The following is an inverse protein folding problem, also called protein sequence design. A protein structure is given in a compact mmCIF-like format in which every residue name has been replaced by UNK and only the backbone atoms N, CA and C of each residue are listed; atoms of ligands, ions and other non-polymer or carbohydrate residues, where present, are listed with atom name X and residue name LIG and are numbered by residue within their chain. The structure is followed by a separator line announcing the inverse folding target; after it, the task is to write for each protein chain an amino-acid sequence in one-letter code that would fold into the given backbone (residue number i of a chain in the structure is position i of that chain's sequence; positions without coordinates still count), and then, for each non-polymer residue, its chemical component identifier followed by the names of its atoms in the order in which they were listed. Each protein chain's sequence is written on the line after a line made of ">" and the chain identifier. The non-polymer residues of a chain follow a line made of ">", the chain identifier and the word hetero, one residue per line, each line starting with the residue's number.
data_IF_018176323058
#
_entry.id   IF_018176323058
#
_cell.length_a   1.000
_cell.length_b   1.000
_cell.length_c   1.000
_cell.angle_alpha   90.00
_cell.angle_beta   90.00
_cell.angle_gamma   90.00
#
_symmetry.space_group_name_H-M   'P 1'
#
loop_
_entity.id
_entity.type
_entity.pdbx_description
1 polymer ?
#
# COMPACT_ATOMS: atom_id res chain seq x y z
N UNK A 1 -21.15 6.50 -14.96
CA UNK A 1 -19.64 5.63 -13.57
C UNK A 1 -20.27 4.70 -13.22
N UNK A 2 -19.51 3.45 -13.16
CA UNK A 2 -19.50 2.23 -12.40
C UNK A 2 -18.74 1.95 -11.34
N UNK A 3 -18.61 1.64 -10.51
CA UNK A 3 -17.92 1.21 -9.46
C UNK A 3 -18.02 -0.08 -8.99
N UNK A 4 -16.86 -0.82 -8.53
CA UNK A 4 -16.70 -2.64 -7.82
C UNK A 4 -15.85 -2.68 -6.72
N UNK A 5 -16.19 -2.66 -5.46
CA UNK A 5 -15.16 -3.20 -4.98
C UNK A 5 -15.10 -4.46 -4.73
N UNK A 6 -13.89 -4.74 -4.55
CA UNK A 6 -13.24 -6.13 -4.93
C UNK A 6 -12.11 -6.23 -3.57
N UNK A 7 -12.69 -7.38 -2.59
CA UNK A 7 -11.87 -8.19 -1.43
C UNK A 7 -11.26 -9.02 -2.24
N UNK A 8 -10.08 -8.92 -2.15
CA UNK A 8 -9.17 -10.10 -2.87
C UNK A 8 -9.04 -10.88 -1.21
N UNK A 9 -9.54 -12.47 -1.64
CA UNK A 9 -9.51 -13.38 -0.76
C UNK A 9 -9.34 -14.36 -0.87
N UNK A 10 -9.11 -15.60 0.09
CA UNK A 10 -8.96 -17.33 -0.42
C UNK A 10 -7.12 -17.45 -0.73
N UNK A 11 -7.26 -18.27 -1.40
CA UNK A 11 -5.60 -19.09 -1.69
C UNK A 11 -5.09 -17.93 -2.41
N UNK A 12 -3.51 -17.65 -2.97
CA UNK A 12 -2.97 -17.06 -3.36
C UNK A 12 -1.11 -17.54 -3.32
N UNK A 13 -1.45 -18.96 -2.77
CA UNK A 13 0.14 -19.68 -2.78
C UNK A 13 0.62 -19.54 -1.85
N UNK A 14 -0.05 -18.56 -0.74
CA UNK A 14 0.75 -18.10 0.84
C UNK A 14 -0.08 -18.34 1.77
N UNK A 15 0.19 -18.31 2.88
CA UNK A 15 -0.25 -18.51 4.15
C UNK A 15 -1.36 -17.91 4.35
N UNK A 16 -1.77 -16.50 2.99
CA UNK A 16 -2.86 -15.68 3.38
C UNK A 16 -4.26 -16.18 3.84
N UNK A 17 -4.50 -17.11 3.34
CA UNK A 17 -5.91 -17.56 3.48
C UNK A 17 -6.31 -17.99 5.08
N UNK A 18 -5.33 -18.42 5.68
CA UNK A 18 -5.30 -19.18 7.35
C UNK A 18 -5.18 -17.37 8.40
N UNK A 19 -4.42 -17.06 7.57
CA UNK A 19 -4.63 -15.09 8.57
C UNK A 19 -6.22 -14.53 8.36
N UNK A 20 -6.82 -14.81 7.45
CA UNK A 20 -8.17 -14.12 6.58
C UNK A 20 -9.24 -14.89 7.98
N UNK A 21 -9.15 -16.34 7.95
CA UNK A 21 -9.69 -17.07 8.58
C UNK A 21 -9.95 -17.21 10.07
N UNK A 22 -8.84 -16.19 10.42
CA UNK A 22 -8.29 -16.31 11.95
C UNK A 22 -9.33 -15.35 12.44
N UNK A 23 -9.64 -15.87 14.01
CA UNK A 23 -10.82 -15.20 14.47
C UNK A 23 -10.32 -13.73 15.65
N UNK A 24 -10.83 -12.75 14.97
CA UNK A 24 -10.99 -11.24 14.97
C UNK A 24 -11.91 -11.05 15.84
N UNK A 25 -12.16 -10.17 17.17
CA UNK A 25 -13.46 -9.72 17.41
C UNK A 25 -14.29 -10.80 17.31
N UNK A 26 -15.18 -10.71 17.47
CA UNK A 26 -16.30 -11.68 17.39
C UNK A 26 -16.64 -12.23 16.07
N UNK A 27 -15.92 -11.99 15.20
CA UNK A 27 -15.61 -12.82 13.64
C UNK A 27 -14.21 -12.96 13.42
N UNK A 28 -14.67 -13.33 11.85
CA UNK A 28 -12.83 -13.59 11.44
C UNK A 28 -12.32 -12.29 11.03
N UNK A 29 -10.71 -12.23 10.59
CA UNK A 29 -10.25 -10.75 9.99
C UNK A 29 -11.49 -10.53 8.77
N UNK A 30 -11.30 -11.58 7.80
CA UNK A 30 -12.07 -11.42 6.35
C UNK A 30 -13.55 -11.49 7.35
N UNK A 31 -14.12 -11.70 8.13
CA UNK A 31 -15.83 -11.07 8.29
C UNK A 31 -15.69 -9.33 8.72
N UNK A 32 -14.69 -8.98 9.49
CA UNK A 32 -14.23 -7.65 10.26
C UNK A 32 -14.09 -6.83 9.13
N UNK A 33 -13.07 -7.08 8.33
CA UNK A 33 -13.21 -6.23 7.14
C UNK A 33 -14.43 -6.01 6.43
N UNK A 34 -15.36 -7.56 6.04
CA UNK A 34 -16.64 -6.98 5.26
C UNK A 34 -17.43 -6.64 5.71
N UNK A 35 -17.50 -6.15 6.96
CA UNK A 35 -18.42 -5.59 8.28
C UNK A 35 -18.07 -3.87 8.09
N UNK A 36 -16.90 -3.92 8.01
CA UNK A 36 -16.72 -2.15 7.99
C UNK A 36 -16.54 -1.90 6.23
N UNK A 37 -16.63 -2.74 5.87
CA UNK A 37 -16.48 -2.17 4.43
C UNK A 37 -18.28 -2.49 3.56
N UNK A 38 -19.32 -2.37 4.67
CA UNK A 38 -20.36 -2.61 4.12
C UNK A 38 -21.40 -1.30 4.29
N UNK A 39 -20.48 -0.05 4.57
CA UNK A 39 -21.05 1.14 4.17
C UNK A 39 -20.91 1.56 3.34
N UNK A 40 -19.91 1.20 2.12
CA UNK A 40 -19.37 1.74 0.64
C UNK A 40 -20.41 1.30 0.32
N UNK A 41 -20.86 2.90 -0.73
CA UNK A 41 -22.33 2.63 -1.15
C UNK A 41 -22.31 2.98 -2.58
N UNK A 42 -20.94 3.45 -3.40
CA UNK A 42 -20.96 3.88 -4.87
C UNK A 42 -20.55 2.33 -5.89
N UNK A 43 -20.82 1.25 -5.25
CA UNK A 43 -21.33 -0.38 -6.30
C UNK A 43 -21.18 -1.37 -5.33
N UNK A 44 -21.49 -2.60 -5.96
CA UNK A 44 -20.89 -3.98 -5.32
C UNK A 44 -20.57 -4.34 -4.57
N UNK A 45 -20.07 -4.86 -3.55
CA UNK A 45 -19.31 -5.75 -3.01
C UNK A 45 -18.61 -6.99 -2.99
N UNK A 46 -18.02 -7.28 -3.72
CA UNK A 46 -17.37 -8.13 -4.02
C UNK A 46 -16.23 -9.13 -3.38
N UNK A 47 -16.27 -10.02 -3.37
CA UNK A 47 -15.27 -11.24 -2.59
C UNK A 47 -14.65 -11.82 -3.72
N UNK A 48 -13.65 -11.99 -4.74
CA UNK A 48 -12.48 -12.44 -4.84
C UNK A 48 -12.11 -13.81 -4.73
N UNK A 49 -12.50 -14.90 -4.74
CA UNK A 49 -12.23 -16.02 -4.57
C UNK A 49 -11.04 -16.85 -5.34
N UNK A 50 -10.07 -17.85 -5.18
CA UNK A 50 -9.83 -18.79 -5.70
C UNK A 50 -10.78 -20.03 -6.09
N UNK A 51 -10.81 -20.82 -7.31
CA UNK A 51 -11.51 -22.07 -7.69
C UNK A 51 -11.02 -23.17 -6.67
N UNK A 52 -10.20 -23.23 -5.77
CA UNK A 52 -9.64 -24.60 -5.05
C UNK A 52 -11.50 -24.31 -4.24
N UNK A 53 -11.51 -25.75 -4.22
CA UNK A 53 -12.53 -26.47 -2.77
C UNK A 53 -12.39 -25.79 -1.34
N UNK A 54 -10.60 -25.14 -1.08
CA UNK A 54 -10.11 -25.11 0.45
C UNK A 54 -11.14 -23.30 0.53
N UNK A 55 -11.97 -22.79 -0.50
CA UNK A 55 -12.18 -21.79 -0.38
C UNK A 55 -13.61 -21.79 -0.02
N UNK A 56 -13.69 -22.79 0.18
CA UNK A 56 -15.74 -22.64 -0.14
C UNK A 56 -15.99 -22.07 2.00
N UNK A 57 -14.93 -22.43 2.28
CA UNK A 57 -14.94 -21.69 3.93
C UNK A 57 -15.23 -19.78 3.91
N UNK A 58 -14.36 -19.13 2.81
CA UNK A 58 -13.98 -17.83 2.83
C UNK A 58 -15.54 -17.84 2.11
N UNK A 59 -15.96 -18.16 1.33
CA UNK A 59 -16.88 -18.16 0.55
C UNK A 59 -17.98 -18.31 1.43
N UNK A 60 -18.35 -19.03 2.42
CA UNK A 60 -19.91 -18.81 3.30
C UNK A 60 -19.57 -17.90 4.36
N UNK A 61 -18.49 -17.42 4.78
CA UNK A 61 -17.93 -15.83 5.76
C UNK A 61 -18.56 -14.82 4.64
N UNK A 62 -18.30 -14.62 3.20
CA UNK A 62 -18.85 -13.55 2.43
C UNK A 62 -20.33 -13.59 2.17
N UNK A 63 -20.77 -14.79 2.23
CA UNK A 63 -22.20 -14.86 1.96
C UNK A 63 -23.14 -14.96 3.70
N UNK A 64 -21.88 -14.70 4.72
CA UNK A 64 -22.80 -14.29 6.03
C UNK A 64 -22.64 -13.07 6.17
N UNK A 65 -22.05 -12.18 5.33
CA UNK A 65 -21.77 -10.91 5.78
C UNK A 65 -22.27 -10.34 4.12
N UNK A 66 -23.90 -10.27 3.55
CA UNK A 66 -24.25 -10.35 2.59
C UNK A 66 -23.36 -9.97 1.11
N UNK A 67 -22.22 -10.26 1.18
CA UNK A 67 -21.45 -9.98 -0.18
C UNK A 67 -21.13 -10.94 -1.05
N UNK A 68 -21.37 -10.52 -2.20
CA UNK A 68 -21.16 -11.64 -3.38
C UNK A 68 -20.07 -12.56 -3.58
N UNK A 69 -19.60 -13.56 -3.94
CA UNK A 69 -18.12 -14.27 -4.33
C UNK A 69 -18.28 -14.23 -5.84
N UNK A 70 -16.80 -14.07 -6.73
CA UNK A 70 -16.48 -14.83 -7.71
C UNK A 70 -15.50 -15.39 -7.77
N UNK A 71 -15.39 -16.72 -8.52
CA UNK A 71 -14.23 -17.43 -8.27
C UNK A 71 -13.35 -17.62 -9.55
N UNK A 72 -11.68 -17.33 -9.30
CA UNK A 72 -11.02 -17.47 -10.79
C UNK A 72 -9.84 -18.20 -10.50
N UNK A 73 -8.75 -18.29 -11.15
CA UNK A 73 -7.62 -19.08 -10.53
C UNK A 73 -6.99 -18.93 -9.57
N UNK A 74 -6.33 -19.73 -9.38
CA UNK A 74 -5.69 -19.97 -8.01
C UNK A 74 -4.49 -19.56 -8.38
N UNK A 75 -4.05 -19.77 -9.19
CA UNK A 75 -2.54 -19.40 -9.52
C UNK A 75 -2.08 -18.03 -10.42
N UNK A 76 -3.04 -17.31 -11.04
CA UNK A 76 -2.96 -16.39 -11.58
C UNK A 76 -4.56 -15.38 -10.86
N UNK A 77 -4.12 -14.64 -10.26
CA UNK A 77 -4.54 -12.90 -9.43
C UNK A 77 -5.32 -12.35 -10.44
N UNK A 78 -4.42 -12.09 -11.52
CA UNK A 78 -4.90 -10.85 -12.65
C UNK A 78 -6.34 -11.47 -13.20
N UNK A 79 -5.81 -12.86 -13.71
CA UNK A 79 -7.12 -14.06 -14.79
C UNK A 79 -8.22 -13.37 -13.37
N UNK A 80 -8.16 -13.98 -12.20
CA UNK A 80 -9.04 -13.91 -11.10
C UNK A 80 -10.06 -12.52 -11.22
N UNK A 81 -9.14 -11.49 -11.55
CA UNK A 81 -9.87 -10.34 -11.64
C UNK A 81 -10.35 -9.92 -12.87
N UNK A 82 -9.97 -10.54 -14.24
CA UNK A 82 -10.67 -10.45 -15.08
C UNK A 82 -12.03 -11.24 -15.08
N UNK A 83 -11.81 -12.19 -14.45
CA UNK A 83 -13.44 -12.84 -14.25
C UNK A 83 -14.44 -12.34 -13.35
N UNK A 84 -14.06 -11.53 -12.54
CA UNK A 84 -14.66 -10.44 -11.54
C UNK A 84 -15.58 -9.08 -12.31
N UNK A 85 -14.70 -9.07 -13.42
CA UNK A 85 -14.79 -7.77 -14.55
C UNK A 85 -15.96 -8.29 -15.71
N UNK A 86 -15.74 -9.45 -15.40
CA UNK A 86 -16.74 -10.46 -16.85
C UNK A 86 -18.33 -10.74 -16.39
N UNK A 87 -18.27 -10.73 -14.78
CA UNK A 87 -19.25 -11.22 -13.53
C UNK A 87 -19.97 -9.93 -13.43
N UNK A 88 -19.20 -8.73 -13.18
CA UNK A 88 -19.82 -7.50 -12.80
C UNK A 88 -18.90 -6.71 -13.38
N UNK A 89 -19.31 -6.16 -14.60
CA UNK A 89 -18.91 -4.91 -15.56
C UNK A 89 -19.02 -4.01 -14.34
N UNK A 90 -17.99 -3.34 -14.53
CA UNK A 90 -17.75 -1.64 -14.06
C UNK A 90 -16.86 -1.14 -14.71
N UNK A 91 -16.75 0.35 -14.73
CA UNK A 91 -15.43 1.22 -15.81
C UNK A 91 -14.65 1.28 -14.70
N UNK A 92 -14.51 1.21 -13.42
CA UNK A 92 -13.52 1.15 -12.33
C UNK A 92 -13.81 0.10 -10.93
N UNK A 93 -12.68 -0.84 -10.95
CA UNK A 93 -12.37 -1.51 -9.74
C UNK A 93 -11.49 -1.02 -8.88
N UNK A 94 -12.55 -1.39 -7.70
CA UNK A 94 -11.54 -1.28 -6.41
C UNK A 94 -10.84 -1.99 -5.62
N UNK A 95 -9.13 -2.32 -5.47
CA UNK A 95 -8.99 -3.30 -4.63
C UNK A 95 -8.70 -3.10 -3.56
N UNK A 96 -9.14 -4.11 -2.23
CA UNK A 96 -8.37 -4.03 -0.82
C UNK A 96 -8.14 -5.81 -0.61
N UNK A 97 -7.28 -5.70 0.54
CA UNK A 97 -7.23 -7.50 0.54
C UNK A 97 -7.89 -7.23 2.23
N UNK A 98 -8.30 -8.88 2.09
CA UNK A 98 -8.86 -9.32 3.25
C UNK A 98 -8.11 -9.81 4.48
N UNK A 99 -6.95 -9.63 4.60
CA UNK A 99 -6.07 -9.93 6.27
C UNK A 99 -6.03 -8.03 6.48
N UNK A 100 -6.84 -7.46 5.91
CA UNK A 100 -6.72 -6.11 6.90
C UNK A 100 -8.49 -5.57 7.33
N UNK A 101 -8.30 -6.10 8.55
CA UNK A 101 -9.24 -5.87 9.62
C UNK A 101 -9.78 -4.40 10.16
N UNK A 102 -8.97 -3.45 9.27
CA UNK A 102 -9.17 -1.91 9.92
C UNK A 102 -9.46 -1.44 8.42
N UNK A 103 -9.87 -1.79 7.47
CA UNK A 103 -10.10 -1.21 6.48
C UNK A 103 -11.44 -0.42 6.45
N UNK A 104 -11.56 0.67 6.10
CA UNK A 104 -12.56 1.79 6.47
C UNK A 104 -13.29 2.16 4.73
N UNK A 105 -14.33 2.06 4.89
CA UNK A 105 -15.43 2.63 3.70
C UNK A 105 -14.71 3.98 3.60
N UNK A 106 -15.14 4.68 4.07
CA UNK A 106 -14.70 6.11 4.21
C UNK A 106 -13.41 6.90 3.45
N UNK A 107 -12.32 5.75 4.15
CA UNK A 107 -11.11 6.04 3.02
C UNK A 107 -11.39 5.58 1.78
N UNK A 108 -12.03 3.94 1.71
CA UNK A 108 -12.05 3.73 -0.11
C UNK A 108 -12.94 4.91 -0.53
N UNK A 109 -14.07 5.55 0.03
CA UNK A 109 -14.80 6.22 -0.47
C UNK A 109 -14.03 7.55 -1.11
N UNK A 110 -12.75 7.86 -0.25
CA UNK A 110 -11.90 9.04 -0.48
C UNK A 110 -11.35 8.97 -1.67
N UNK A 111 -10.44 7.83 -1.30
CA UNK A 111 -9.53 7.19 -2.97
C UNK A 111 -10.34 6.99 -3.92
N UNK A 112 -11.15 6.66 -3.93
CA UNK A 112 -12.40 6.68 -5.04
C UNK A 112 -12.53 7.86 -5.86
N UNK A 113 -13.54 8.83 -4.72
CA UNK A 113 -13.42 10.39 -5.23
C UNK A 113 -12.01 10.94 -6.22
N UNK A 114 -11.27 10.58 -5.50
CA UNK A 114 -9.89 11.23 -5.98
C UNK A 114 -9.66 10.93 -7.09
N UNK A 115 -9.64 9.19 -7.30
CA UNK A 115 -9.22 8.63 -8.58
C UNK A 115 -10.03 8.67 -10.02
N UNK A 116 -11.51 9.01 -9.51
CA UNK A 116 -12.71 10.12 -10.63
C UNK A 116 -12.66 11.39 -11.20
N UNK A 117 -12.06 11.92 -9.81
CA UNK A 117 -11.81 13.62 -10.28
C UNK A 117 -10.28 13.65 -11.06
N UNK A 118 -9.54 12.59 -10.94
CA UNK A 118 -7.87 12.98 -11.00
C UNK A 118 -8.10 12.46 -12.85
N UNK A 119 -8.97 11.12 -13.11
CA UNK A 119 -9.13 10.54 -14.19
C UNK A 119 -7.86 9.36 -14.69
N UNK A 120 -7.37 9.62 -13.28
CA UNK A 120 -6.22 8.80 -13.96
C UNK A 120 -6.58 7.36 -14.32
N UNK A 121 -5.72 6.22 -14.33
CA UNK A 121 -5.77 5.07 -14.95
C UNK A 121 -5.56 4.24 -13.24
N UNK A 122 -4.71 4.59 -12.81
CA UNK A 122 -4.47 3.70 -11.11
C UNK A 122 -4.08 4.64 -10.28
N UNK A 123 -5.13 4.61 -9.29
CA UNK A 123 -4.78 5.40 -7.84
C UNK A 123 -4.71 4.41 -7.09
N UNK A 124 -3.64 4.84 -5.99
CA UNK A 124 -3.89 4.30 -4.73
C UNK A 124 -2.82 4.96 -3.71
N UNK A 125 -3.05 4.76 -2.60
CA UNK A 125 -2.65 5.33 -1.06
C UNK A 125 -0.88 3.92 -0.82
N UNK A 126 -0.79 3.44 -1.67
CA UNK A 126 0.65 2.90 -1.79
C UNK A 126 1.83 2.82 -2.73
N UNK A 127 1.04 3.97 -3.37
CA UNK A 127 1.98 4.71 -4.34
C UNK A 127 3.14 5.08 -3.70
N UNK A 128 3.05 6.12 -2.94
CA UNK A 128 4.02 6.98 -1.52
C UNK A 128 2.71 6.62 -0.42
N UNK A 129 3.89 5.64 0.55
CA UNK A 129 3.20 5.14 1.57
C UNK A 129 3.03 6.05 2.72
N UNK A 130 1.67 6.76 3.09
CA UNK A 130 1.29 7.51 4.53
C UNK A 130 0.18 7.46 4.89
N UNK A 131 -0.08 6.34 4.93
CA UNK A 131 -1.33 5.37 5.54
C UNK A 131 -0.62 4.30 6.70
N UNK A 132 -1.50 3.85 7.46
CA UNK A 132 -1.31 2.55 7.93
C UNK A 132 -0.72 1.23 6.87
N UNK A 133 0.16 0.51 7.26
CA UNK A 133 -0.07 -0.74 6.43
C UNK A 133 -1.09 -1.43 6.95
N UNK A 134 -1.89 -2.08 5.82
CA UNK A 134 -3.20 -3.07 5.76
C UNK A 134 -4.06 -1.64 5.60
N UNK A 135 -4.12 -0.66 5.64
CA UNK A 135 -5.00 0.24 4.63
C UNK A 135 -4.87 0.71 3.33
N UNK A 136 -4.30 -0.34 3.10
CA UNK A 136 -4.14 -0.76 1.22
C UNK A 136 -5.61 -0.33 0.10
N UNK A 137 -5.59 0.74 -0.28
CA UNK A 137 -6.73 0.84 -1.56
C UNK A 137 -6.04 1.05 -2.66
N UNK A 138 -6.36 0.46 -3.70
CA UNK A 138 -5.66 0.68 -5.25
C UNK A 138 -7.42 1.03 -6.07
N UNK A 139 -7.64 1.55 -6.72
CA UNK A 139 -8.33 1.78 -7.86
C UNK A 139 -8.17 1.92 -8.91
N UNK A 140 -8.70 0.93 -9.80
CA UNK A 140 -7.84 0.70 -11.47
C UNK A 140 -9.35 1.02 -12.57
N UNK A 141 -9.14 1.64 -13.41
CA UNK A 141 -9.84 1.40 -14.88
C UNK A 141 -10.02 0.20 -15.03
N UNK A 142 -11.32 -0.46 -15.70
CA UNK A 142 -11.27 -1.74 -16.07
C UNK A 142 -10.65 -2.09 -16.94
N UNK A 143 -10.68 -1.45 -17.85
CA UNK A 143 -9.65 -1.12 -19.12
C UNK A 143 -8.51 -1.48 -19.20
N UNK A 144 -7.89 -0.49 -18.12
CA UNK A 144 -6.14 -0.61 -17.98
C UNK A 144 -5.74 -1.85 -17.24
N UNK A 145 -6.83 -2.90 -16.30
CA UNK A 145 -6.68 -4.06 -15.88
C UNK A 145 -6.75 -4.93 -16.97
N UNK A 146 -7.91 -5.25 -17.94
CA UNK A 146 -7.62 -5.69 -19.23
C UNK A 146 -7.15 -5.46 -19.79
N UNK A 147 -6.48 -4.47 -20.13
CA UNK A 147 -5.07 -4.30 -21.06
C UNK A 147 -4.07 -5.19 -20.53
N UNK A 148 -3.90 -4.94 -19.21
CA UNK A 148 -2.72 -5.56 -18.32
C UNK A 148 -2.52 -7.08 -18.44
N UNK A 149 -3.78 -7.54 -18.17
CA UNK A 149 -4.49 -8.74 -18.35
C UNK A 149 -4.09 -9.59 -20.10
N UNK A 150 -4.04 -8.63 -20.90
CA UNK A 150 -3.62 -9.16 -22.08
C UNK A 150 -2.05 -9.12 -22.42
N UNK A 151 -1.48 -8.18 -21.34
CA UNK A 151 0.07 -8.30 -22.07
C UNK A 151 1.27 -8.52 -21.10
N UNK A 152 0.74 -8.85 -19.81
CA UNK A 152 1.41 -9.25 -18.47
C UNK A 152 2.05 -11.14 -19.10
N UNK A 153 3.19 -11.23 -18.93
CA UNK A 153 3.67 -12.69 -18.91
C UNK A 153 4.61 -13.03 -17.79
N UNK A 154 5.27 -11.89 -17.18
CA UNK A 154 5.66 -12.04 -15.82
C UNK A 154 5.13 -12.84 -14.65
N UNK A 155 5.72 -13.80 -13.87
CA UNK A 155 4.48 -14.37 -12.84
C UNK A 155 4.18 -13.20 -11.30
N UNK A 156 5.23 -12.34 -11.37
CA UNK A 156 5.09 -11.17 -10.39
C UNK A 156 3.89 -9.97 -10.60
N UNK A 157 3.66 -9.78 -12.53
CA UNK A 157 2.74 -8.82 -12.92
C UNK A 157 1.38 -10.01 -12.43
N UNK A 158 0.88 -11.02 -12.92
CA UNK A 158 0.09 -11.49 -13.11
C UNK A 158 -0.49 -11.79 -11.63
N UNK A 159 0.79 -12.23 -10.64
CA UNK A 159 0.62 -12.38 -9.35
C UNK A 159 -0.05 -10.99 -8.53
N UNK A 160 0.36 -10.01 -8.96
CA UNK A 160 0.20 -8.86 -8.13
C UNK A 160 -1.22 -7.57 -8.75
N UNK A 161 -2.07 -8.84 -9.63
CA UNK A 161 -2.92 -7.60 -10.01
C UNK A 161 -2.95 -6.34 -10.80
N UNK A 162 -2.27 -5.52 -10.00
CA UNK A 162 -2.05 -3.97 -10.24
C UNK A 162 -0.70 -3.58 -11.10
N UNK A 163 0.20 -4.61 -10.34
CA UNK A 163 1.75 -4.43 -10.63
C UNK A 163 2.65 -4.36 -12.26
N UNK A 164 1.47 -5.03 -13.53
CA UNK A 164 1.57 -4.14 -14.68
C UNK A 164 1.48 -3.07 -15.06
N UNK A 165 0.70 -2.59 -14.68
CA UNK A 165 -0.07 -0.91 -14.44
C UNK A 165 1.10 0.12 -14.00
N UNK A 166 1.39 -0.57 -12.92
CA UNK A 166 1.99 0.39 -11.75
C UNK A 166 3.85 0.75 -12.49
N UNK A 167 4.05 -0.58 -13.29
CA UNK A 167 5.54 -0.63 -13.79
C UNK A 167 5.74 0.54 -14.73
N UNK A 168 4.70 0.80 -15.48
CA UNK A 168 4.40 1.60 -16.50
C UNK A 168 3.99 2.89 -17.09
N UNK A 169 4.45 3.70 -15.89
CA UNK A 169 3.91 5.15 -15.83
C UNK A 169 3.84 6.24 -17.05
N UNK A 170 5.07 5.22 -17.72
CA UNK A 170 4.75 6.31 -19.59
C UNK A 170 3.56 5.83 -20.08
N UNK A 171 2.83 4.63 -19.81
CA UNK A 171 2.15 4.27 -20.60
C UNK A 171 0.12 4.26 -19.83
N UNK A 172 0.41 4.50 -18.66
CA UNK A 172 -0.76 4.70 -17.59
C UNK A 172 -0.69 5.81 -16.64
N UNK A 173 -1.77 6.27 -16.65
CA UNK A 173 -1.74 7.39 -15.49
C UNK A 173 -1.70 7.52 -14.09
N UNK A 174 -0.40 7.64 -13.01
CA UNK A 174 -0.81 7.26 -11.72
C UNK A 174 -0.87 8.12 -11.11
N UNK A 175 -2.47 7.97 -9.81
CA UNK A 175 -2.42 8.64 -8.59
C UNK A 175 -2.02 8.47 -7.58
N UNK A 176 -1.10 8.97 -6.71
CA UNK A 176 -1.08 8.65 -5.29
C UNK A 176 -1.78 9.79 -4.60
N UNK A 177 -2.38 9.00 -3.29
CA UNK A 177 -2.94 9.76 -2.35
C UNK A 177 -2.39 9.95 -0.90
N UNK A 178 -2.19 10.68 -0.27
CA UNK A 178 -1.43 11.26 0.59
C UNK A 178 -2.52 11.13 1.87
N UNK A 179 -2.21 10.85 3.21
CA UNK A 179 -3.04 10.90 4.17
C UNK A 179 -2.66 12.19 5.08
N UNK A 180 -3.33 12.99 5.53
CA UNK A 180 -2.79 14.38 6.31
C UNK A 180 -1.73 14.24 7.21
N UNK A 181 -1.32 13.19 7.57
CA UNK A 181 -0.17 12.96 8.40
C UNK A 181 0.91 11.90 7.79
N UNK A 182 1.78 11.14 8.24
CA UNK A 182 2.62 10.44 7.53
C UNK A 182 2.64 9.27 9.24
N UNK A 183 1.89 8.14 8.75
CA UNK A 183 1.32 7.13 9.37
C UNK A 183 2.00 5.84 9.49
N UNK A 184 2.92 5.99 8.35
CA UNK A 184 3.50 4.31 8.05
C UNK A 184 4.04 3.60 9.04
N UNK A 185 4.61 4.16 9.96
CA UNK A 185 5.01 3.39 11.31
C UNK A 185 3.99 2.77 12.08
N UNK A 186 2.57 2.97 11.90
CA UNK A 186 1.75 1.75 12.22
C UNK A 186 1.77 0.80 11.14
N UNK A 187 1.84 -0.33 12.08
CA UNK A 187 1.27 -1.92 10.76
C UNK A 187 0.09 -2.30 11.03
N UNK A 188 -1.23 -2.49 10.65
CA UNK A 188 -2.48 -3.48 10.62
C UNK A 188 -2.65 -3.74 9.80
N UNK A 189 -2.18 -4.69 9.40
CA UNK A 189 -1.95 -6.16 8.31
C UNK A 189 -1.78 -7.53 9.05
N UNK A 190 -2.31 -8.53 8.81
CA UNK A 190 -2.25 -9.45 9.64
C UNK A 190 -1.26 -10.35 8.82
N UNK A 191 -0.01 -10.38 9.24
CA UNK A 191 0.90 -11.36 8.94
C UNK A 191 1.65 -12.44 9.60
N UNK A 192 0.64 -12.49 11.48
CA UNK A 192 1.25 -13.65 11.90
C UNK A 192 0.32 -13.35 13.45
N UNK A 193 0.91 -14.02 14.06
CA UNK A 193 0.05 -14.31 15.53
C UNK A 193 0.11 -13.01 16.29
N UNK A 194 1.64 -12.40 16.53
CA UNK A 194 1.91 -11.22 17.07
C UNK A 194 1.06 -10.05 16.26
N UNK A 195 0.79 -9.40 15.14
CA UNK A 195 -0.17 -8.55 14.43
C UNK A 195 -1.27 -8.73 14.93
N UNK A 196 -1.90 -9.83 15.19
CA UNK A 196 -3.59 -10.34 15.10
C UNK A 196 -3.45 -9.73 16.99
N UNK A 197 -2.56 -10.34 17.98
CA UNK A 197 -2.25 -10.16 19.47
C UNK A 197 -2.79 -8.25 19.50
N UNK A 198 -1.72 -7.41 18.35
CA UNK A 198 -1.52 -5.93 18.42
C UNK A 198 -2.49 -5.65 18.11
N UNK A 199 -3.75 -6.21 17.22
CA UNK A 199 -4.48 -5.25 16.44
C UNK A 199 -5.86 -5.54 17.60
N UNK A 200 -6.03 -6.76 18.11
CA UNK A 200 -6.87 -6.67 19.19
C UNK A 200 -6.68 -6.23 20.29
N UNK A 201 -5.25 -5.86 20.85
CA UNK A 201 -4.63 -4.89 21.63
C UNK A 201 -5.78 -3.31 21.39
N UNK A 202 -5.25 -2.75 20.02
CA UNK A 202 -5.57 -1.73 19.61
C UNK A 202 -7.48 -1.37 19.52
N UNK A 203 -7.80 -2.66 18.89
CA UNK A 203 -9.32 -2.41 19.57
C UNK A 203 -9.77 -2.46 20.79
N UNK A 204 -9.71 -3.69 21.35
CA UNK A 204 -9.93 -3.79 22.81
C UNK A 204 -9.63 -1.86 23.12
N UNK A 205 -8.35 -1.45 22.96
CA UNK A 205 -8.18 0.37 23.86
C UNK A 205 -9.41 1.01 23.10
N UNK A 206 -9.83 1.07 21.97
CA UNK A 206 -10.71 1.64 21.41
C UNK A 206 -12.43 0.84 21.65
N UNK A 207 -12.37 0.38 22.48
CA UNK A 207 -13.83 -0.24 23.41
C UNK A 207 -14.45 -1.13 22.93
N UNK A 208 -13.74 -1.90 21.81
CA UNK A 208 -14.23 -3.02 20.62
C UNK A 208 -15.16 -2.25 20.01
N UNK A 209 -14.75 -0.87 19.36
CA UNK A 209 -16.04 -0.34 18.30
C UNK A 209 -15.08 -0.86 17.01
N UNK A 210 -15.96 -1.83 16.13
CA UNK A 210 -15.97 -1.75 14.77
C UNK A 210 -16.14 -1.12 14.09
N UNK A 211 -16.98 0.89 14.13
CA UNK A 211 -17.19 0.98 13.53
C UNK A 211 -16.27 2.65 13.51
N UNK A 212 -15.34 2.79 14.32
CA UNK A 212 -14.37 3.58 15.15
C UNK A 212 -14.15 3.75 13.86
N UNK A 213 -13.51 5.10 13.15
CA UNK A 213 -13.02 5.08 11.95
C UNK A 213 -11.43 5.22 12.17
N UNK A 214 -10.53 4.60 10.94
CA UNK A 214 -9.10 4.47 10.61
C UNK A 214 -8.51 5.48 11.77
N UNK A 215 -8.58 6.96 11.50
CA UNK A 215 -7.94 8.19 11.71
C UNK A 215 -7.89 8.15 13.39
N UNK A 216 -9.28 7.55 14.18
CA UNK A 216 -9.82 7.76 15.36
C UNK A 216 -9.07 6.89 16.23
N UNK A 217 -9.18 5.46 14.97
CA UNK A 217 -8.01 4.19 15.79
C UNK A 217 -6.30 4.42 15.88
N UNK A 218 -5.92 5.33 15.21
CA UNK A 218 -4.92 5.56 15.69
C UNK A 218 -4.28 6.44 16.99
N UNK A 219 -5.38 6.65 17.76
CA UNK A 219 -5.14 7.25 18.75
C UNK A 219 -4.81 6.08 20.06
N UNK A 220 -5.17 4.92 19.48
CA UNK A 220 -5.32 3.48 20.30
C UNK A 220 -4.22 2.53 19.71
N UNK A 221 -3.97 2.86 18.99
CA UNK A 221 -2.49 2.36 18.62
C UNK A 221 -1.24 3.37 19.11
N UNK A 222 -0.27 2.25 19.60
CA UNK A 222 1.41 3.01 19.75
C UNK A 222 2.25 1.77 18.88
N UNK A 223 2.97 2.84 17.54
CA UNK A 223 3.64 2.68 16.63
C UNK A 223 4.33 1.61 17.76
N UNK A 224 4.99 0.68 17.15
CA UNK A 224 6.16 -0.44 18.04
C UNK A 224 7.16 0.54 17.97
N UNK A 225 7.92 1.41 18.80
CA UNK A 225 9.39 2.06 19.24
C UNK A 225 10.47 1.62 17.90
N UNK A 226 9.92 2.08 17.23
CA UNK A 226 11.21 2.04 15.99
C UNK A 226 12.20 2.59 16.81
N UNK A 227 13.11 1.36 17.17
CA UNK A 227 14.03 2.17 18.38
C UNK A 227 15.43 3.02 17.60
N UNK A 228 15.16 2.84 16.34
CA UNK A 228 16.16 3.31 15.17
C UNK A 228 15.85 4.86 15.16
N UNK A 229 17.40 5.47 15.64
CA UNK A 229 17.79 6.72 16.02
C UNK A 229 17.36 7.58 14.67
N UNK A 230 17.07 6.74 13.55
CA UNK A 230 16.65 7.37 12.31
C UNK A 230 15.11 6.93 11.67
N UNK A 231 14.35 7.84 11.54
CA UNK A 231 13.22 7.83 11.11
C UNK A 231 12.61 8.19 9.20
N UNK A 232 12.59 7.39 8.48
CA UNK A 232 12.36 8.11 7.24
C UNK A 232 10.89 8.46 7.24
N UNK A 233 10.65 9.77 6.82
CA UNK A 233 9.33 10.27 6.27
C UNK A 233 9.05 10.70 4.39
N UNK A 234 8.38 10.25 3.80
CA UNK A 234 7.87 10.61 2.81
C UNK A 234 7.86 12.33 2.55
N UNK A 235 8.70 12.52 1.86
CA UNK A 235 8.71 14.35 1.13
C UNK A 235 7.18 14.61 1.08
N UNK A 236 6.67 15.66 1.56
CA UNK A 236 5.83 16.39 0.69
C UNK A 236 5.67 17.72 0.28
N UNK A 237 4.70 18.52 -0.17
CA UNK A 237 5.12 19.67 -0.71
C UNK A 237 5.20 20.77 0.13
N UNK A 238 4.88 20.21 1.75
CA UNK A 238 5.04 21.78 2.73
C UNK A 238 6.59 21.08 3.14
N UNK A 239 7.26 19.75 3.23
CA UNK A 239 8.67 19.65 3.53
C UNK A 239 9.52 20.84 2.82
N UNK A 240 9.43 21.33 1.20
CA UNK A 240 10.27 22.29 1.21
C UNK A 240 10.45 23.86 1.91
N UNK A 241 9.14 24.21 2.78
CA UNK A 241 9.75 25.30 3.58
C UNK A 241 9.97 25.07 4.81
N UNK A 242 10.51 23.80 5.32
CA UNK A 242 11.37 23.25 6.68
C UNK A 242 12.69 22.84 6.39
N UNK A 243 12.54 22.75 4.69
CA UNK A 243 14.13 22.53 3.97
C UNK A 243 14.63 23.61 3.71
N UNK A 244 13.92 24.34 3.03
CA UNK A 244 14.53 25.99 3.28
C UNK A 244 15.49 26.20 4.16
N UNK A 245 14.96 26.51 5.40
CA UNK A 245 15.65 26.66 6.43
C UNK A 245 16.89 25.82 6.76
N UNK A 246 17.01 24.49 6.34
CA UNK A 246 18.12 23.64 6.29
C UNK A 246 18.84 23.92 5.00
N UNK A 247 18.35 24.43 3.82
CA UNK A 247 19.20 24.53 2.64
C UNK A 247 20.49 25.75 2.59
N UNK A 248 20.54 26.59 3.85
CA UNK A 248 21.57 27.53 3.50
C UNK A 248 22.53 27.01 4.26
N UNK A 249 22.85 25.77 4.15
CA UNK A 249 24.35 24.85 4.27
C UNK A 249 24.28 23.48 3.17
N UNK A 250 23.84 23.40 2.37
CA UNK A 250 23.47 22.39 1.67
C UNK A 250 23.23 22.11 0.47
N UNK A 251 23.71 23.30 -0.87
CA UNK A 251 23.33 23.12 -1.68
C UNK A 251 22.07 22.32 -2.54
N UNK A 252 21.83 22.69 -4.05
CA UNK A 252 20.76 22.37 -4.33
C UNK A 252 20.18 21.49 -4.19
N UNK A 253 18.70 21.13 -3.47
CA UNK A 253 18.29 20.13 -3.58
C UNK A 253 17.51 20.09 -4.56
N UNK A 254 17.43 18.64 -5.52
CA UNK A 254 16.47 18.64 -6.41
C UNK A 254 15.23 19.45 -6.05
N UNK A 255 14.45 19.47 -7.43
CA UNK A 255 13.40 20.21 -7.67
C UNK A 255 12.29 19.16 -6.86
N UNK A 256 11.53 19.84 -6.07
CA UNK A 256 10.33 18.98 -5.13
C UNK A 256 9.34 18.89 -6.35
N UNK A 257 9.44 17.18 -6.41
CA UNK A 257 8.83 16.22 -7.53
C UNK A 257 7.41 16.83 -7.76
N UNK A 258 6.82 16.51 -9.10
CA UNK A 258 5.16 16.74 -8.47
C UNK A 258 4.72 15.74 -8.07
N UNK A 259 3.51 15.68 -7.60
CA UNK A 259 2.82 14.61 -6.83
C UNK A 259 2.37 13.73 -7.69
N UNK A 260 3.02 12.26 -8.02
CA UNK A 260 2.51 11.11 -8.22
C UNK A 260 3.76 10.55 -9.51
N UNK A 261 4.85 11.20 -9.88
CA UNK A 261 6.05 10.61 -10.08
C UNK A 261 6.37 9.53 -9.82
N UNK A 262 5.95 8.16 -9.93
CA UNK A 262 6.29 6.78 -9.32
C UNK A 262 7.89 6.35 -9.59
N UNK A 263 8.40 7.28 -10.12
CA UNK A 263 10.03 7.12 -11.28
C UNK A 263 10.67 7.64 -9.96
N UNK A 264 10.45 8.20 -9.24
CA UNK A 264 11.47 8.84 -8.14
C UNK A 264 10.49 9.51 -6.75
N UNK A 265 11.33 9.21 -5.76
CA UNK A 265 10.73 9.30 -4.36
C UNK A 265 11.85 10.01 -3.67
N UNK A 266 11.18 10.53 -2.56
CA UNK A 266 12.20 11.42 -1.52
C UNK A 266 11.89 11.20 -0.29
N UNK A 267 12.47 11.18 0.44
CA UNK A 267 12.38 10.73 2.28
C UNK A 267 13.08 11.81 2.36
N UNK A 268 12.60 12.25 3.88
CA UNK A 268 13.46 13.29 4.65
C UNK A 268 14.09 12.36 6.07
N UNK A 269 14.56 12.37 5.93
CA UNK A 269 15.81 12.15 6.82
C UNK A 269 15.32 12.30 8.32
N UNK A 270 15.01 12.33 9.52
CA UNK A 270 14.44 12.39 10.76
C UNK A 270 15.40 11.43 11.82
N UNK A 271 16.18 13.08 13.03
CA UNK A 271 16.44 11.87 14.03
C UNK A 271 15.88 12.79 14.85
N UNK A 272 14.86 11.98 16.29
CA UNK A 272 14.05 12.85 16.84
C UNK A 272 13.06 13.24 16.26
N UNK A 273 12.87 14.89 16.61
CA UNK A 273 12.09 15.74 16.03
C UNK A 273 12.89 16.79 15.09
N UNK A 274 14.02 16.20 14.89
CA UNK A 274 15.28 16.92 13.45
C UNK A 274 15.21 16.63 12.19
N UNK A 275 14.64 17.13 11.39
CA UNK A 275 15.32 17.01 10.19
C UNK A 275 17.11 16.91 9.56
N UNK A 276 17.58 16.08 9.69
CA UNK A 276 18.86 16.00 9.39
C UNK A 276 19.38 15.17 8.23
N UNK A 277 18.69 15.49 6.95
CA UNK A 277 19.23 14.82 5.80
C UNK A 277 17.91 14.78 4.93
N UNK A 278 17.78 14.79 3.15
CA UNK A 278 16.84 13.96 2.74
C UNK A 278 17.63 12.91 2.06
N UNK A 279 16.87 11.74 1.68
CA UNK A 279 17.57 10.79 0.51
C UNK A 279 16.18 10.52 -0.86
N UNK A 280 16.77 10.24 -1.85
CA UNK A 280 15.83 10.35 -3.14
C UNK A 280 16.46 9.06 -3.88
N UNK A 281 15.38 8.02 -4.01
CA UNK A 281 15.56 7.00 -4.90
C UNK A 281 14.98 7.83 -6.27
N UNK A 282 15.83 7.26 -7.75
CA UNK A 282 14.87 7.49 -9.04
C UNK A 282 15.66 6.37 -9.46
N UNK A 283 14.21 6.32 -10.10
CA UNK A 283 14.28 4.12 -10.63
C UNK A 283 13.90 4.75 -11.80
N UNK A 284 14.71 4.37 -12.91
CA UNK A 284 14.83 3.56 -14.34
C UNK A 284 15.20 2.72 -14.94
N UNK A 285 14.00 1.86 -15.84
CA UNK A 285 14.35 0.73 -16.37
C UNK A 285 14.76 -0.81 -15.43
N UNK A 286 13.92 -0.35 -13.87
CA UNK A 286 14.24 -1.28 -12.51
C UNK A 286 15.33 -0.83 -12.24
N UNK A 287 16.34 -0.19 -12.34
CA UNK A 287 17.93 0.66 -11.47
C UNK A 287 17.29 1.51 -11.00
N UNK A 288 17.58 1.57 -9.47
CA UNK A 288 17.52 3.19 -8.84
C UNK A 288 18.63 3.51 -8.07
N UNK A 289 18.58 4.74 -8.54
CA UNK A 289 20.16 5.80 -8.19
C UNK A 289 19.19 6.12 -6.89
N UNK A 290 20.32 5.99 -5.76
CA UNK A 290 19.76 6.45 -4.24
C UNK A 290 20.87 8.02 -4.02
N UNK A 291 20.50 9.40 -4.42
CA UNK A 291 20.94 10.25 -3.81
C UNK A 291 20.52 11.16 -2.55
N UNK A 292 21.35 11.47 -1.74
CA UNK A 292 21.70 11.40 -0.29
C UNK A 292 22.34 12.91 -0.37
N UNK A 293 21.46 14.07 0.90
CA UNK A 293 22.03 15.01 1.28
C UNK A 293 21.49 15.13 2.65
N UNK A 294 22.76 15.30 3.55
CA UNK A 294 23.22 15.20 4.94
C UNK A 294 23.34 17.08 5.83
N UNK A 295 22.77 17.36 6.40
CA UNK A 295 23.41 17.80 7.69
C UNK A 295 24.81 17.68 7.67
N UNK A 296 25.50 19.46 7.51
CA UNK A 296 27.06 19.36 7.79
C UNK A 296 27.33 18.93 9.54
N UNK A 297 28.44 18.11 9.25
CA UNK A 297 28.47 17.49 10.85
C UNK A 297 27.73 16.66 11.26
N UNK A 298 26.95 16.33 10.76
CA UNK A 298 26.19 14.65 10.74
C UNK A 298 27.81 13.39 11.49
N UNK A 299 27.02 12.82 12.21
CA UNK A 299 27.99 11.46 12.88
C UNK A 299 27.67 10.29 11.25
N UNK A 300 28.95 9.84 10.89
CA UNK A 300 28.92 8.87 9.49
C UNK A 300 27.95 7.87 10.05
N UNK A 301 27.82 7.54 11.22
CA UNK A 301 27.35 6.51 11.33
C UNK A 301 25.66 6.76 11.21
N UNK A 302 25.48 7.98 11.62
CA UNK A 302 23.44 8.43 11.33
C UNK A 302 23.28 8.39 9.44
N UNK A 303 24.23 8.81 8.63
CA UNK A 303 23.64 8.96 7.35
C UNK A 303 24.09 7.15 7.28
N UNK A 304 25.13 6.08 7.51
CA UNK A 304 24.82 4.63 7.20
C UNK A 304 23.16 3.75 7.40
N UNK A 305 23.07 4.26 8.67
CA UNK A 305 21.47 3.73 9.18
C UNK A 305 20.61 4.34 8.18
N UNK A 306 20.36 5.72 7.85
CA UNK A 306 19.56 6.46 6.71
C UNK A 306 19.81 5.67 5.82
N UNK A 307 20.78 5.00 5.27
CA UNK A 307 21.14 4.44 4.10
C UNK A 307 20.49 3.19 4.10
N UNK A 308 20.97 2.75 5.06
CA UNK A 308 19.92 0.83 5.70
C UNK A 308 18.70 1.04 5.90
N UNK A 309 18.37 2.29 6.40
CA UNK A 309 16.50 1.99 5.82
C UNK A 309 15.84 2.29 5.24
N UNK A 310 16.59 2.95 4.20
CA UNK A 310 16.26 3.15 2.92
C UNK A 310 16.26 1.60 1.85
N UNK A 311 17.34 1.31 1.85
CA UNK A 311 17.42 -0.07 1.83
C UNK A 311 16.68 -1.54 2.11
N UNK A 312 16.25 -1.32 3.20
CA UNK A 312 14.97 -2.00 3.38
C UNK A 312 13.68 -1.92 2.98
N UNK A 313 13.29 -0.36 3.07
CA UNK A 313 12.10 -0.19 2.62
C UNK A 313 11.98 -0.45 0.88
N UNK A 314 12.91 -0.42 0.53
CA UNK A 314 13.08 -0.72 -1.18
C UNK A 314 13.06 -2.66 -1.14
N UNK A 315 14.01 -3.04 0.00
CA UNK A 315 13.71 -4.45 -0.29
C UNK A 315 12.00 -5.22 -0.69
N UNK A 316 11.25 -4.57 0.16
CA UNK A 316 10.00 -4.92 0.03
C UNK A 316 9.18 -4.18 -1.41
N UNK A 317 10.43 -3.53 -2.24
CA UNK A 317 9.82 -2.62 -3.38
C UNK A 317 9.97 -3.60 -4.19
N UNK A 318 9.34 -4.29 -5.45
CA UNK A 318 9.00 -4.97 -6.46
C UNK A 318 9.55 -3.99 -7.84
N UNK A 319 9.48 -2.81 -7.74
CA UNK A 319 9.82 -1.63 -8.83
C UNK A 319 11.61 -1.63 -8.84
N UNK A 320 12.35 -1.54 -7.79
CA UNK A 320 13.64 -1.42 -7.83
C UNK A 320 14.18 -2.96 -7.88
N UNK A 321 14.62 -2.98 -8.95
CA UNK A 321 15.74 -4.35 -8.97
C UNK A 321 17.09 -4.48 -8.38
N UNK A 322 17.99 -3.24 -8.32
CA UNK A 322 18.96 -3.25 -8.26
C UNK A 322 19.19 -1.08 -7.65
N UNK A 323 20.11 -1.16 -6.74
CA UNK A 323 20.19 -0.01 -6.23
C UNK A 323 21.82 0.72 -6.25
N UNK A 324 22.01 1.59 -7.12
CA UNK A 324 23.15 2.52 -7.29
C UNK A 324 23.44 3.38 -5.73
N UNK A 325 24.31 3.46 -5.12
CA UNK A 325 24.75 4.48 -3.95
C UNK A 325 26.27 5.06 -4.23
N UNK A 326 25.89 6.63 -4.78
CA UNK A 326 27.37 6.96 -4.96
C UNK A 326 28.65 6.55 -5.95
N UNK A 327 27.06 5.87 -7.52
CA UNK A 327 28.35 5.69 -8.23
C UNK A 327 29.08 4.45 -8.06
N UNK A 328 29.26 4.28 -6.63
CA UNK A 328 30.56 2.86 -6.58
C UNK A 328 29.81 1.72 -5.85
N UNK A 329 28.97 2.08 -5.45
CA UNK A 329 27.82 0.95 -4.90
C UNK A 329 26.62 0.16 -5.17
N UNK A 330 26.90 -1.17 -5.77
CA UNK A 330 25.75 -1.86 -6.62
C UNK A 330 25.20 -2.79 -5.91
N UNK A 331 24.09 -2.67 -5.38
CA UNK A 331 22.53 -3.89 -4.69
C UNK A 331 21.66 -3.91 -5.94
N UNK A 332 21.52 -5.62 -6.16
CA UNK A 332 20.75 -5.81 -6.46
C UNK A 332 19.94 -6.67 -5.55
N UNK A 333 18.53 -6.49 -5.77
CA UNK A 333 17.60 -6.63 -4.88
C UNK A 333 16.57 -8.18 -5.42
N UNK A 334 16.92 -8.75 -6.36
CA UNK A 334 16.13 -9.80 -6.92
C UNK A 334 16.02 -9.90 -8.59
N UNK A 335 16.39 -11.38 -9.24
CA UNK A 335 16.28 -11.70 -10.51
C UNK A 335 14.99 -12.02 -10.05
#
# INVERSE_FOLDING_TARGET
>A
MSILLVVQAGHDGTNRRQRQLTQFADQTVLGTALQRLSGFTEGPLIVAISDLPTDNEVEEIARANDAATVRGPSDDMLARFVEVIADYPAEHLVRVTADSPFIDHHLVSEIVATHVSSGADYTSNTLLRTYPTGLDVEVIRSDSLLDAAEQATADSERNGVTTFVQRRPANYTLQAVLAAGDYEDHDWAIDGPESIAHLKAVLNSAGGDLTMAWSDLLAHDKPAKNDSPIVLRVARDNIPASLANFTHGLGHLPDPLPIGDASRRTWGVWSQDNLIGALTVSVQNGWGTLAGQFAPGLAPNLADEALHAVDDRLLSDDQVLALTVDGSRIREYRS
#
